data_IF_226948398092
#
_entry.id   IF_226948398092
#
_cell.length_a   1.000
_cell.length_b   1.000
_cell.length_c   1.000
_cell.angle_alpha   90.00
_cell.angle_beta   90.00
_cell.angle_gamma   90.00
#
_symmetry.space_group_name_H-M   'P 1'
#
loop_
_entity.id
_entity.type
_entity.pdbx_description
1 polymer ?
#
# COMPACT_ATOMS: atom_id res chain seq x y z
N UNK A 1 23.74 -4.71 4.54
CA UNK A 1 23.50 -5.99 3.46
C UNK A 1 22.84 -5.53 1.93
N UNK A 2 22.18 -4.96 2.17
CA UNK A 2 21.57 -3.87 0.76
C UNK A 2 22.01 -3.22 0.13
N UNK A 3 23.22 -2.51 0.56
CA UNK A 3 24.19 -2.29 0.03
C UNK A 3 24.96 -2.31 -1.11
N UNK A 4 25.46 -3.79 -0.27
CA UNK A 4 26.41 -4.72 -0.68
C UNK A 4 26.25 -5.45 -1.73
N UNK A 5 24.88 -6.00 -1.86
CA UNK A 5 24.27 -6.64 -2.50
C UNK A 5 24.02 -5.76 -4.11
N UNK A 6 23.50 -4.54 -3.95
CA UNK A 6 23.78 -3.57 -4.83
C UNK A 6 24.68 -3.25 -5.57
N UNK A 7 25.81 -3.06 -4.99
CA UNK A 7 27.06 -2.73 -5.23
C UNK A 7 27.62 -3.99 -6.30
N UNK A 8 27.45 -5.21 -5.56
CA UNK A 8 27.77 -6.61 -6.42
C UNK A 8 27.05 -6.92 -7.79
N UNK A 9 25.71 -7.14 -7.45
CA UNK A 9 24.39 -7.39 -8.62
C UNK A 9 24.13 -6.29 -9.65
N UNK A 10 24.46 -4.93 -9.09
CA UNK A 10 23.69 -4.02 -9.99
C UNK A 10 22.52 -3.62 -9.84
N UNK A 11 21.61 -3.53 -9.40
CA UNK A 11 20.30 -3.90 -9.08
C UNK A 11 19.25 -2.53 -9.57
N UNK A 12 19.94 -1.29 -8.96
CA UNK A 12 19.25 -0.29 -9.48
C UNK A 12 19.39 -0.33 -10.75
N UNK A 13 20.53 -0.69 -11.77
CA UNK A 13 20.85 -0.29 -13.13
C UNK A 13 20.44 -1.39 -14.34
N UNK A 14 20.15 -2.36 -13.45
CA UNK A 14 19.51 -3.53 -14.29
C UNK A 14 18.29 -3.52 -15.58
N UNK A 15 18.51 -3.75 -16.03
CA UNK A 15 17.12 -3.02 -17.64
C UNK A 15 15.85 -4.00 -17.32
N UNK A 16 15.98 -5.36 -17.19
CA UNK A 16 15.18 -6.36 -16.48
C UNK A 16 14.30 -5.89 -15.25
N UNK A 17 13.49 -5.20 -16.19
CA UNK A 17 11.95 -4.59 -15.14
C UNK A 17 11.47 -5.55 -13.80
N UNK A 18 11.75 -6.83 -14.06
CA UNK A 18 11.17 -7.59 -13.15
C UNK A 18 12.21 -7.86 -11.62
N UNK A 19 13.18 -8.25 -12.60
CA UNK A 19 14.26 -7.56 -11.65
C UNK A 19 14.63 -6.68 -10.73
N UNK A 20 14.08 -5.76 -10.88
CA UNK A 20 13.92 -4.75 -10.57
C UNK A 20 12.82 -4.24 -9.57
N UNK A 21 11.36 -4.83 -10.35
CA UNK A 21 10.23 -5.23 -9.35
C UNK A 21 10.74 -5.63 -7.65
N UNK A 22 11.32 -6.79 -7.92
CA UNK A 22 11.99 -8.10 -6.66
C UNK A 22 13.25 -7.01 -5.99
N UNK A 23 13.56 -6.37 -6.78
CA UNK A 23 14.95 -5.91 -6.30
C UNK A 23 14.21 -4.68 -4.69
N UNK A 24 13.42 -3.54 -5.30
CA UNK A 24 12.28 -2.79 -4.37
C UNK A 24 11.64 -3.39 -3.57
N UNK A 25 10.78 -4.52 -4.00
CA UNK A 25 10.06 -5.19 -2.99
C UNK A 25 10.66 -5.77 -1.62
N UNK A 26 12.14 -6.14 -2.14
CA UNK A 26 13.39 -5.81 -0.67
C UNK A 26 13.83 -4.76 0.10
N UNK A 27 14.26 -3.69 -1.20
CA UNK A 27 15.04 -2.53 -0.30
C UNK A 27 14.07 -1.94 0.54
N UNK A 28 12.79 -1.66 -0.10
CA UNK A 28 11.95 -1.21 0.65
C UNK A 28 11.40 -1.37 1.77
N UNK A 29 11.32 -3.15 2.10
CA UNK A 29 11.52 -3.75 3.66
C UNK A 29 12.46 -3.31 4.82
N UNK A 30 13.65 -2.90 4.26
CA UNK A 30 14.21 -2.80 4.76
C UNK A 30 14.87 -0.79 4.98
N UNK A 31 13.93 -0.18 4.13
CA UNK A 31 13.68 0.95 4.17
C UNK A 31 14.78 2.05 3.75
N UNK A 32 15.26 1.25 2.72
CA UNK A 32 16.31 1.57 1.66
C UNK A 32 16.44 2.33 0.35
N UNK A 33 16.33 2.90 -0.68
CA UNK A 33 16.04 3.62 -1.87
C UNK A 33 15.16 3.69 -1.73
N UNK A 34 13.99 4.27 -1.70
CA UNK A 34 12.62 5.05 -1.42
C UNK A 34 12.91 6.09 -2.54
N UNK A 35 13.39 6.95 -2.53
CA UNK A 35 13.89 7.96 -3.75
C UNK A 35 14.07 7.25 -5.17
N UNK A 36 14.99 5.91 -5.20
CA UNK A 36 14.92 5.56 -6.65
C UNK A 36 13.84 4.66 -6.79
N UNK A 37 13.09 4.32 -5.66
CA UNK A 37 11.51 3.42 -6.25
C UNK A 37 10.62 4.19 -6.43
N UNK A 38 10.46 5.64 -5.94
CA UNK A 38 9.94 5.97 -6.45
C UNK A 38 10.19 7.15 -7.89
N UNK A 39 11.27 7.11 -8.06
CA UNK A 39 11.92 7.95 -9.25
C UNK A 39 11.44 6.71 -10.54
N UNK A 40 11.81 5.10 -10.05
CA UNK A 40 11.69 4.61 -11.16
C UNK A 40 10.22 4.20 -11.32
N UNK A 41 8.97 4.25 -10.29
CA UNK A 41 7.35 3.77 -10.47
C UNK A 41 7.12 4.89 -11.50
N UNK A 42 7.18 6.69 -11.16
CA UNK A 42 7.34 7.15 -12.24
C UNK A 42 6.85 6.99 -13.77
N UNK A 43 8.29 6.03 -13.79
CA UNK A 43 8.29 5.59 -15.52
C UNK A 43 7.61 4.48 -16.03
N UNK A 44 6.55 3.69 -15.25
CA UNK A 44 6.16 2.44 -15.49
C UNK A 44 4.56 2.66 -15.31
N UNK A 45 4.04 2.64 -16.61
CA UNK A 45 2.11 2.86 -16.80
C UNK A 45 1.80 1.41 -16.42
N UNK A 46 2.67 0.47 -16.55
CA UNK A 46 2.16 -0.49 -16.44
C UNK A 46 1.47 -1.10 -14.68
N UNK A 47 0.07 -1.50 -14.61
CA UNK A 47 -0.13 -1.91 -12.57
C UNK A 47 0.86 -2.75 -12.40
N UNK A 48 1.12 -3.78 -12.84
CA UNK A 48 2.27 -4.66 -12.59
C UNK A 48 3.56 -4.52 -11.90
N UNK A 49 4.00 -3.10 -12.28
CA UNK A 49 4.91 -2.73 -11.47
C UNK A 49 4.70 -1.70 -10.14
N UNK A 50 3.23 -0.81 -11.02
CA UNK A 50 2.82 0.58 -10.11
C UNK A 50 2.36 -0.10 -9.01
N UNK A 51 1.29 -0.78 -8.83
CA UNK A 51 0.61 -0.77 -7.86
C UNK A 51 1.39 -1.78 -6.38
N UNK A 52 2.69 -3.06 -6.97
CA UNK A 52 3.19 -3.09 -5.64
C UNK A 52 4.07 -2.16 -5.37
N UNK A 53 4.57 -1.45 -6.19
CA UNK A 53 6.13 -0.40 -5.43
C UNK A 53 5.05 0.77 -4.48
N UNK A 54 4.23 1.03 -5.51
CA UNK A 54 3.15 2.32 -4.12
C UNK A 54 2.94 1.93 -3.02
N UNK A 55 2.50 0.15 -3.42
CA UNK A 55 2.57 -0.21 -1.63
C UNK A 55 2.91 -0.57 -0.48
N UNK A 56 4.42 -0.76 -1.13
CA UNK A 56 5.73 -1.18 -0.64
C UNK A 56 6.06 0.62 0.10
N UNK A 57 6.25 1.44 -1.17
CA UNK A 57 6.39 2.86 -0.91
C UNK A 57 5.65 3.40 0.56
N UNK A 58 4.44 3.15 0.27
CA UNK A 58 3.42 4.22 1.11
C UNK A 58 3.39 3.26 2.28
N UNK A 59 4.03 2.00 2.53
CA UNK A 59 4.67 1.28 4.15
C UNK A 59 5.50 2.00 4.91
N UNK A 60 6.30 2.31 4.48
CA UNK A 60 7.58 3.13 4.49
C UNK A 60 7.64 4.60 4.93
N UNK A 61 7.64 5.27 3.74
CA UNK A 61 7.39 6.45 3.33
C UNK A 61 6.40 6.72 2.77
N UNK A 62 4.93 7.70 3.35
CA UNK A 62 3.49 7.83 2.52
C UNK A 62 3.76 8.93 2.01
N UNK A 63 4.36 10.36 2.40
CA UNK A 63 4.37 11.21 2.25
C UNK A 63 5.02 11.32 0.44
N UNK A 64 5.89 10.86 0.64
CA UNK A 64 6.78 10.59 -0.82
C UNK A 64 5.87 9.74 -1.82
N UNK A 65 5.16 9.12 -1.29
CA UNK A 65 4.50 7.92 -2.36
C UNK A 65 3.44 9.08 -2.76
N UNK A 66 2.73 9.89 -1.91
CA UNK A 66 1.56 10.58 -2.59
C UNK A 66 1.96 11.98 -3.27
N UNK A 67 3.35 12.61 -3.02
CA UNK A 67 3.96 13.21 -3.82
C UNK A 67 4.18 12.99 -5.09
N UNK A 68 5.07 11.50 -5.42
CA UNK A 68 5.52 11.51 -6.28
C UNK A 68 3.83 10.92 -7.56
N UNK A 69 3.14 10.43 -6.71
CA UNK A 69 1.64 9.98 -7.33
C UNK A 69 0.70 10.75 -7.87
N UNK A 70 1.02 12.31 -7.85
CA UNK A 70 0.17 13.49 -7.69
C UNK A 70 1.29 14.16 -8.87
N UNK A 71 2.63 14.38 -8.64
CA UNK A 71 3.57 14.55 -9.69
C UNK A 71 3.50 13.88 -11.12
N UNK A 72 3.15 12.24 -11.04
CA UNK A 72 2.98 11.67 -12.29
C UNK A 72 1.55 11.37 -12.48
N UNK A 73 0.75 11.99 -11.95
CA UNK A 73 -0.83 11.49 -11.99
C UNK A 73 -1.29 11.27 -13.61
N UNK A 74 -1.42 12.62 -14.52
CA UNK A 74 -1.19 12.26 -15.50
C UNK A 74 -0.81 11.48 -16.76
N UNK A 75 0.76 10.89 -16.04
CA UNK A 75 0.88 9.31 -16.57
C UNK A 75 0.20 8.08 -17.40
N UNK A 76 -0.72 8.01 -16.25
CA UNK A 76 -1.03 7.01 -15.68
C UNK A 76 -2.55 6.90 -16.45
N UNK A 77 -3.02 5.56 -17.62
CA UNK A 77 -3.99 5.39 -17.23
C UNK A 77 -5.05 5.28 -16.72
N UNK A 78 -6.51 5.77 -16.90
CA UNK A 78 -7.26 6.43 -16.14
C UNK A 78 -7.82 5.78 -15.18
N UNK A 79 -8.07 4.07 -15.73
CA UNK A 79 -8.11 2.89 -15.18
C UNK A 79 -6.77 2.84 -13.57
N UNK A 80 -5.98 2.95 -13.95
CA UNK A 80 -4.74 2.60 -13.47
C UNK A 80 -4.62 3.87 -12.36
N UNK A 81 -4.76 5.41 -12.66
CA UNK A 81 -5.13 6.28 -11.88
C UNK A 81 -5.78 5.81 -11.18
N UNK A 82 -7.27 6.29 -10.99
CA UNK A 82 -7.97 5.31 -10.50
C UNK A 82 -7.90 4.43 -8.83
N UNK A 83 -7.28 2.94 -9.47
CA UNK A 83 -7.13 2.02 -8.66
C UNK A 83 -5.59 2.64 -8.01
N UNK A 84 -4.62 3.62 -8.35
CA UNK A 84 -3.87 4.31 -7.25
C UNK A 84 -4.48 5.37 -6.75
N UNK A 85 -5.06 5.96 -6.86
CA UNK A 85 -5.83 6.73 -6.03
C UNK A 85 -6.57 6.23 -5.12
N UNK A 86 -7.33 5.69 -5.38
CA UNK A 86 -7.52 4.93 -4.26
C UNK A 86 -7.15 4.29 -3.27
N UNK A 87 -5.86 3.37 -3.47
CA UNK A 87 -5.08 2.58 -2.88
C UNK A 87 -4.53 3.79 -2.18
N UNK A 88 -4.35 4.98 -2.66
CA UNK A 88 -3.15 6.20 -1.65
C UNK A 88 -4.25 6.67 -0.90
N UNK A 89 -5.39 6.88 -1.14
CA UNK A 89 -6.10 7.74 -0.12
C UNK A 89 -7.05 6.89 0.77
N UNK A 90 -7.38 5.64 0.20
CA UNK A 90 -7.92 4.31 0.78
C UNK A 90 -7.49 3.38 1.94
N UNK A 91 -6.07 3.62 2.53
CA UNK A 91 -5.64 2.50 3.33
C UNK A 91 -6.54 2.33 4.69
N UNK A 92 -7.51 1.56 4.96
CA UNK A 92 -7.70 1.08 6.04
C UNK A 92 -6.69 -0.51 6.18
N UNK A 93 -6.15 -0.46 6.82
CA UNK A 93 -5.06 -1.36 7.00
C UNK A 93 -5.30 -2.98 6.40
N UNK A 94 -4.67 -3.40 5.35
CA UNK A 94 -4.89 -4.81 4.99
C UNK A 94 -4.16 -5.69 5.97
N UNK A 95 -4.77 -6.10 7.08
CA UNK A 95 -4.73 -6.62 8.04
C UNK A 95 -3.38 -7.65 8.03
N UNK A 96 -2.16 -7.36 9.13
CA UNK A 96 -1.29 -8.39 9.06
C UNK A 96 -2.20 -9.40 10.13
N UNK A 97 -2.23 -10.76 9.28
CA UNK A 97 -2.93 -11.46 10.30
C UNK A 97 -1.33 -12.00 10.67
N UNK A 98 -1.39 -11.39 12.01
CA UNK A 98 -0.53 -12.08 12.57
C UNK A 98 -0.38 -13.06 13.29
N UNK A 99 -0.19 -14.20 13.05
CA UNK A 99 -0.84 -15.65 13.97
C UNK A 99 -0.39 -15.59 15.41
N UNK A 100 -1.35 -15.56 15.98
CA UNK A 100 -1.13 -15.58 17.27
C UNK A 100 -0.39 -17.02 17.70
N UNK A 101 1.12 -17.11 18.10
CA UNK A 101 1.49 -18.03 19.27
C UNK A 101 0.38 -18.57 19.41
N UNK A 102 -0.04 -19.74 19.48
CA UNK A 102 -0.99 -20.93 20.40
C UNK A 102 -0.36 -21.09 21.99
N UNK A 103 -0.39 -20.30 22.93
CA UNK A 103 -0.10 -20.80 24.03
C UNK A 103 -1.02 -22.24 24.34
N UNK A 104 -0.29 -23.04 24.89
CA UNK A 104 -0.98 -24.39 25.36
C UNK A 104 -1.14 -24.70 27.00
N UNK A 105 -1.50 -23.53 26.94
CA UNK A 105 -1.72 -23.47 28.62
C UNK A 105 -3.37 -23.21 29.43
N UNK A 106 -4.13 -22.58 28.21
CA UNK A 106 -5.22 -21.71 28.44
C UNK A 106 -6.70 -22.54 27.73
N UNK A 107 -7.59 -23.48 27.96
CA UNK A 107 -8.62 -23.34 26.73
C UNK A 107 -9.87 -22.34 27.25
N UNK A 108 -9.70 -21.16 26.64
CA UNK A 108 -10.49 -20.11 26.24
C UNK A 108 -10.15 -19.41 25.17
N UNK A 109 -11.21 -19.99 24.26
CA UNK A 109 -11.01 -19.25 22.67
C UNK A 109 -12.12 -18.19 22.65
N UNK A 110 -11.57 -16.93 23.10
CA UNK A 110 -11.79 -15.71 22.70
C UNK A 110 -11.74 -14.97 20.99
N UNK A 111 -12.72 -15.95 20.17
CA UNK A 111 -13.03 -15.53 18.86
C UNK A 111 -12.84 -13.71 19.14
N UNK A 112 -12.17 -13.22 19.00
CA UNK A 112 -12.78 -11.38 18.51
C UNK A 112 -12.78 -11.60 17.36
N UNK A 113 -13.47 -11.60 16.08
CA UNK A 113 -14.12 -11.03 15.16
C UNK A 113 -14.03 -9.56 15.31
N UNK A 114 -13.26 -8.95 15.36
CA UNK A 114 -13.03 -7.63 14.50
C UNK A 114 -13.48 -7.27 13.15
N UNK A 115 -14.97 -7.08 13.01
CA UNK A 115 -15.65 -7.41 11.70
C UNK A 115 -15.95 -5.78 11.60
N UNK A 116 -15.75 -5.51 10.19
CA UNK A 116 -16.19 -4.48 9.11
C UNK A 116 -17.19 -3.32 9.94
N UNK A 117 -16.97 -2.10 10.54
CA UNK A 117 -17.56 -1.28 10.40
C UNK A 117 -16.85 0.32 10.88
N UNK A 118 -16.30 1.08 9.91
CA UNK A 118 -16.28 2.11 10.02
C UNK A 118 -16.33 2.80 8.51
N UNK A 119 -17.49 3.09 7.90
CA UNK A 119 -17.73 4.21 6.91
C UNK A 119 -18.22 5.34 8.48
N UNK A 120 -17.46 6.68 8.32
CA UNK A 120 -17.35 7.44 9.22
C UNK A 120 -19.23 7.64 9.14
N UNK A 121 -19.88 8.10 9.85
CA UNK A 121 -21.23 8.61 10.08
C UNK A 121 -21.87 10.11 9.17
N UNK A 122 -22.30 9.68 8.42
CA UNK A 122 -22.43 10.96 7.19
C UNK A 122 -23.87 11.61 8.55
N UNK A 123 -23.64 12.32 8.74
CA UNK A 123 -25.53 13.16 9.25
C UNK A 123 -26.37 13.61 8.41
N UNK A 124 -27.09 12.44 7.79
CA UNK A 124 -28.23 12.98 7.10
C UNK A 124 -29.01 12.77 7.63
N UNK A 125 -29.64 14.19 7.83
CA UNK A 125 -31.41 14.47 8.52
C UNK A 125 -32.11 14.69 7.22
N UNK A 126 -32.97 13.56 7.71
CA UNK A 126 -34.25 13.13 6.99
C UNK A 126 -35.46 12.99 8.06
N UNK A 127 -35.81 14.36 7.87
CA UNK A 127 -37.11 14.71 8.69
C UNK A 127 -38.04 13.48 8.87
N UNK A 128 -38.48 13.79 10.55
CA UNK A 128 -39.54 12.10 10.41
C UNK A 128 -41.20 12.79 10.01
N UNK A 129 -41.18 12.27 9.09
CA UNK A 129 -42.75 11.68 9.09
C UNK A 129 -43.10 10.66 9.42
N UNK A 130 -43.67 10.30 10.69
CA UNK A 130 -45.02 9.58 11.00
C UNK A 130 -45.37 9.63 12.14
N UNK A 131 -46.22 10.45 12.36
CA UNK A 131 -47.41 10.90 14.27
C UNK A 131 -48.60 9.71 13.93
N UNK A 132 -48.46 9.17 14.55
CA UNK A 132 -49.77 8.37 15.24
C UNK A 132 -50.92 9.29 15.14
N UNK A 133 -52.29 8.86 14.43
CA UNK A 133 -53.69 9.23 15.20
C UNK A 133 -54.34 8.23 14.79
#
# INVERSE_FOLDING_TARGET
MVETMNKNYRFNKTNNQEIRLRWYSVSLKSGCYCQDAATWVSNKGRMKFARPVYRALFKVEPELARKTFEDNSDFYHPICRALLSDFILFLPSYRRVRLLETDTRNTTCLLLCFDVRRYAPVHIRLSKDLGLS
#
